data_IF_593549924805
#
_entry.id   IF_593549924805
#
_cell.length_a   1.000
_cell.length_b   1.000
_cell.length_c   1.000
_cell.angle_alpha   90.00
_cell.angle_beta   90.00
_cell.angle_gamma   90.00
#
_symmetry.space_group_name_H-M   'P 1'
#
loop_
_entity.id
_entity.type
_entity.pdbx_description
1 polymer ?
#
# COMPACT_ATOMS: atom_id res chain seq x y z
N UNK A 1 0.64 59.55 35.70
CA UNK A 1 1.31 57.89 35.69
C UNK A 1 0.19 57.50 34.47
N UNK A 2 0.20 58.05 33.38
CA UNK A 2 -0.84 57.81 32.47
C UNK A 2 -0.23 56.56 31.23
N UNK A 3 0.77 57.03 30.86
CA UNK A 3 1.13 56.64 29.92
C UNK A 3 1.57 55.12 29.87
N UNK A 4 1.13 54.37 30.81
CA UNK A 4 0.98 52.85 30.69
C UNK A 4 -0.24 52.15 30.83
N UNK A 5 -1.32 52.57 30.96
CA UNK A 5 -2.73 51.95 30.97
C UNK A 5 -3.17 52.16 29.42
N UNK A 6 -2.76 53.09 28.60
CA UNK A 6 -2.92 53.52 27.51
C UNK A 6 -1.63 52.83 26.38
N UNK A 7 -0.55 52.15 26.92
CA UNK A 7 -0.06 51.45 25.84
C UNK A 7 -0.84 49.56 26.08
N UNK A 8 -1.22 49.65 26.80
CA UNK A 8 -1.95 48.39 27.02
C UNK A 8 -3.18 48.35 26.33
N UNK A 9 -3.70 49.19 26.35
CA UNK A 9 -5.32 49.44 25.56
C UNK A 9 -4.64 49.37 23.82
N UNK A 10 -3.69 49.85 23.99
CA UNK A 10 -3.44 49.79 22.06
C UNK A 10 -2.63 48.15 21.65
N UNK A 11 -2.13 47.88 22.72
CA UNK A 11 -1.85 46.49 22.75
C UNK A 11 -2.95 45.57 22.59
N UNK A 12 -4.05 46.00 23.35
CA UNK A 12 -4.93 44.48 23.56
C UNK A 12 -6.19 45.08 21.79
N UNK A 13 -5.64 46.27 21.93
CA UNK A 13 -7.12 46.70 20.35
C UNK A 13 -5.86 46.07 18.98
N UNK A 14 -4.66 45.98 19.20
CA UNK A 14 -3.42 45.36 18.13
C UNK A 14 -3.73 43.85 17.95
N UNK A 15 -4.07 43.35 19.04
CA UNK A 15 -4.14 41.81 19.51
C UNK A 15 -5.63 41.63 19.07
N UNK A 16 -6.54 42.68 19.37
CA UNK A 16 -7.85 42.46 19.03
C UNK A 16 -8.21 42.14 16.76
N UNK A 17 -7.05 43.29 16.27
CA UNK A 17 -7.29 43.65 15.27
C UNK A 17 -6.42 42.61 14.67
N UNK A 18 -5.67 41.77 14.70
CA UNK A 18 -4.44 40.48 14.41
C UNK A 18 -5.50 39.13 14.41
N UNK A 19 -6.23 38.95 15.89
CA UNK A 19 -7.00 37.91 15.70
C UNK A 19 -8.31 37.77 14.82
N UNK A 20 -8.92 39.27 15.00
CA UNK A 20 -10.14 39.46 13.50
C UNK A 20 -9.25 38.93 12.56
N UNK A 21 -8.32 39.20 12.00
CA UNK A 21 -7.27 39.28 10.44
C UNK A 21 -7.12 38.07 10.38
N UNK A 22 -6.68 37.30 11.25
CA UNK A 22 -6.24 35.77 11.05
C UNK A 22 -7.49 34.50 11.26
N UNK A 23 -8.68 35.27 11.77
CA UNK A 23 -9.79 34.31 11.71
C UNK A 23 -10.16 34.31 9.94
N UNK A 24 -10.47 35.53 9.44
CA UNK A 24 -10.89 36.57 8.38
C UNK A 24 -9.91 35.65 7.34
N UNK A 25 -8.81 35.57 7.25
CA UNK A 25 -7.55 34.35 6.68
C UNK A 25 -7.71 33.12 6.54
N UNK A 26 -8.50 32.55 7.88
CA UNK A 26 -8.85 30.97 7.94
C UNK A 26 -9.98 30.94 7.29
N UNK A 27 -10.89 31.83 7.65
CA UNK A 27 -12.11 31.36 6.73
C UNK A 27 -12.33 31.74 5.08
N UNK A 28 -11.51 32.40 4.95
CA UNK A 28 -11.24 32.88 3.25
C UNK A 28 -9.99 31.52 2.81
N UNK A 29 -9.00 31.18 3.14
CA UNK A 29 -8.58 29.45 3.09
C UNK A 29 -9.13 28.91 2.41
N UNK A 30 -10.03 28.80 4.08
CA UNK A 30 -11.21 27.12 3.98
C UNK A 30 -12.25 27.21 3.00
N UNK A 31 -12.70 28.60 2.41
CA UNK A 31 -13.61 28.25 1.21
C UNK A 31 -12.78 28.23 0.10
N UNK A 32 -11.36 28.67 -0.24
CA UNK A 32 -10.74 28.59 -1.11
C UNK A 32 -10.58 26.88 -1.61
N UNK A 33 -10.09 26.05 -0.13
CA UNK A 33 -10.14 24.65 -0.40
C UNK A 33 -10.98 23.89 -0.50
N UNK A 34 -12.59 24.35 0.12
CA UNK A 34 -13.55 23.65 -0.64
C UNK A 34 -14.03 24.14 -1.90
N UNK A 35 -13.46 25.13 -2.60
CA UNK A 35 -13.97 25.46 -3.93
C UNK A 35 -12.56 24.67 -4.58
N UNK A 36 -12.10 24.29 -4.48
CA UNK A 36 -10.85 23.52 -4.90
C UNK A 36 -10.85 22.20 -5.04
N UNK A 37 -11.88 21.72 -3.96
CA UNK A 37 -11.74 20.55 -3.77
C UNK A 37 -13.71 20.09 -5.04
N UNK A 38 -14.35 21.29 -4.86
CA UNK A 38 -15.55 21.11 -5.94
C UNK A 38 -15.24 20.97 -7.41
N UNK A 39 -14.18 22.33 -7.99
CA UNK A 39 -14.19 22.06 -8.93
C UNK A 39 -12.77 20.45 -9.08
N UNK A 40 -12.06 19.96 -8.68
CA UNK A 40 -11.54 18.72 -8.84
C UNK A 40 -12.30 18.14 -9.06
N UNK A 41 -13.93 17.47 -7.86
CA UNK A 41 -14.66 16.72 -8.00
C UNK A 41 -15.47 16.88 -9.50
N UNK A 42 -16.13 17.94 -9.94
CA UNK A 42 -16.68 18.11 -11.36
C UNK A 42 -15.72 17.99 -12.31
N UNK A 43 -14.42 18.09 -12.45
CA UNK A 43 -13.59 17.50 -13.77
C UNK A 43 -13.28 16.35 -13.55
N UNK A 44 -13.36 15.87 -12.19
CA UNK A 44 -12.93 14.23 -12.23
C UNK A 44 -14.29 13.48 -13.02
N UNK A 45 -15.53 14.17 -12.55
CA UNK A 45 -16.78 13.44 -12.72
C UNK A 45 -17.08 13.96 -14.46
N UNK A 46 -16.60 14.28 -15.30
CA UNK A 46 -16.57 15.09 -16.65
C UNK A 46 -15.75 14.27 -16.99
N UNK A 47 -14.22 13.65 -17.05
CA UNK A 47 -13.51 12.77 -17.29
C UNK A 47 -14.18 11.11 -17.01
N UNK A 48 -14.95 11.14 -16.10
CA UNK A 48 -15.19 9.67 -15.74
C UNK A 48 -16.79 9.64 -17.19
N UNK A 49 -17.62 10.50 -17.10
CA UNK A 49 -18.07 10.45 -18.03
C UNK A 49 -18.19 10.54 -19.47
N UNK A 50 -16.85 11.28 -19.71
CA UNK A 50 -15.96 10.78 -21.16
C UNK A 50 -15.93 9.28 -21.38
N UNK A 51 -14.94 9.34 -20.40
CA UNK A 51 -14.41 7.90 -20.02
C UNK A 51 -15.31 6.93 -20.64
N UNK A 52 -16.26 6.59 -19.54
CA UNK A 52 -17.53 5.63 -19.96
C UNK A 52 -18.13 5.72 -21.53
N UNK A 53 -18.31 6.96 -21.86
CA UNK A 53 -18.86 7.26 -23.12
C UNK A 53 -17.96 6.60 -24.11
N UNK A 54 -16.46 7.06 -24.40
CA UNK A 54 -15.50 6.36 -25.36
C UNK A 54 -15.48 4.57 -25.24
N UNK A 55 -15.87 4.14 -23.97
CA UNK A 55 -15.69 2.58 -23.66
C UNK A 55 -17.13 2.18 -24.45
N UNK A 56 -18.72 3.08 -23.95
CA UNK A 56 -19.30 2.10 -24.94
C UNK A 56 -19.65 2.81 -26.46
N UNK A 57 -18.41 3.31 -26.82
CA UNK A 57 -18.29 3.42 -28.41
C UNK A 57 -17.58 2.11 -29.01
N UNK A 58 -16.43 2.41 -28.10
CA UNK A 58 -15.55 1.16 -28.47
C UNK A 58 -16.23 -0.02 -27.80
N UNK A 59 -17.22 -0.36 -26.86
CA UNK A 59 -18.19 -1.69 -27.87
C UNK A 59 -18.72 -1.46 -28.67
N UNK A 60 -19.23 -1.11 -28.83
CA UNK A 60 -20.60 -0.73 -29.75
C UNK A 60 -19.29 -1.07 -31.34
N UNK A 61 -18.00 -0.51 -31.32
CA UNK A 61 -17.31 -0.76 -32.78
C UNK A 61 -16.76 -2.18 -32.52
N UNK A 62 -16.74 -2.84 -31.41
CA UNK A 62 -16.36 -4.01 -31.09
C UNK A 62 -17.25 -5.16 -31.50
N UNK A 63 -18.46 -4.81 -31.51
CA UNK A 63 -19.74 -5.39 -31.31
C UNK A 63 -19.82 -5.68 -33.37
N UNK A 64 -20.03 -4.77 -33.68
CA UNK A 64 -19.94 -4.59 -35.10
C UNK A 64 -18.59 -5.03 -36.02
N UNK A 65 -17.46 -4.76 -35.46
CA UNK A 65 -16.28 -5.79 -36.14
C UNK A 65 -16.45 -7.57 -35.66
N UNK A 66 -16.77 -7.65 -34.55
CA UNK A 66 -17.76 -9.08 -34.59
C UNK A 66 -18.46 -9.46 -34.95
N UNK A 67 -20.03 -8.68 -35.38
CA UNK A 67 -20.73 -9.22 -36.16
C UNK A 67 -20.47 -8.97 -37.87
N UNK A 68 -19.53 -8.44 -38.21
CA UNK A 68 -19.10 -8.61 -39.71
C UNK A 68 -18.05 -9.68 -39.25
N UNK A 69 -16.97 -10.16 -38.68
CA UNK A 69 -16.13 -11.39 -38.56
C UNK A 69 -17.59 -12.92 -38.91
N UNK A 70 -18.00 -12.55 -37.94
CA UNK A 70 -19.29 -14.05 -37.46
C UNK A 70 -20.48 -13.55 -38.25
N UNK A 71 -20.50 -12.97 -39.11
CA UNK A 71 -21.86 -12.74 -39.89
C UNK A 71 -21.78 -13.46 -41.38
N UNK A 72 -20.60 -12.66 -41.78
CA UNK A 72 -19.91 -12.85 -43.25
C UNK A 72 -19.30 -14.46 -42.83
N UNK A 73 -19.26 -15.57 -41.78
CA UNK A 73 -19.16 -16.78 -42.40
C UNK A 73 -20.20 -17.89 -42.22
N UNK A 74 -21.33 -17.07 -43.02
CA UNK A 74 -22.51 -17.69 -43.67
C UNK A 74 -22.53 -18.52 -45.07
N UNK A 75 -20.95 -19.21 -45.44
CA UNK A 75 -21.15 -20.10 -46.48
C UNK A 75 -20.24 -21.39 -46.05
N UNK A 76 -20.91 -22.10 -45.10
CA UNK A 76 -19.97 -23.98 -45.46
C UNK A 76 -19.43 -23.71 -43.97
N UNK A 77 -20.40 -24.50 -42.87
CA UNK A 77 -20.01 -25.78 -42.41
C UNK A 77 -20.69 -26.19 -41.37
N UNK A 78 -21.96 -26.99 -41.14
CA UNK A 78 -22.54 -27.53 -40.06
C UNK A 78 -21.41 -28.12 -38.84
N UNK A 79 -21.76 -27.77 -37.66
CA UNK A 79 -21.51 -28.90 -37.24
C UNK A 79 -22.75 -28.37 -35.84
N UNK A 80 -23.73 -29.29 -35.27
CA UNK A 80 -24.12 -28.80 -33.87
C UNK A 80 -23.57 -29.40 -33.05
N UNK A 81 -24.16 -29.20 -31.61
CA UNK A 81 -23.85 -29.02 -30.19
C UNK A 81 -23.50 -30.28 -29.42
N UNK A 82 -22.75 -30.53 -29.05
CA UNK A 82 -22.76 -31.97 -28.09
C UNK A 82 -22.20 -30.96 -26.66
N UNK A 83 -23.54 -32.05 -25.85
CA UNK A 83 -24.13 -31.54 -24.41
C UNK A 83 -22.72 -31.55 -23.88
N UNK A 84 -22.89 -31.68 -22.01
CA UNK A 84 -22.19 -30.85 -20.74
C UNK A 84 -21.37 -31.76 -20.57
N UNK A 85 -20.16 -31.90 -20.17
CA UNK A 85 -19.36 -32.47 -19.30
C UNK A 85 -18.38 -31.68 -18.41
N UNK A 86 -18.05 -31.96 -17.32
CA UNK A 86 -17.78 -31.13 -16.13
C UNK A 86 -15.76 -31.11 -16.32
N UNK A 87 -15.45 -30.72 -15.75
CA UNK A 87 -14.07 -30.69 -15.31
C UNK A 87 -13.01 -31.20 -16.37
N UNK A 88 -11.68 -30.81 -16.32
CA UNK A 88 -10.69 -30.41 -15.73
C UNK A 88 -9.80 -29.28 -15.78
N UNK A 89 -8.82 -28.51 -14.81
CA UNK A 89 -8.24 -27.56 -15.49
C UNK A 89 -6.65 -28.15 -16.00
N UNK A 90 -6.28 -27.08 -17.76
CA UNK A 90 -5.02 -27.22 -17.57
C UNK A 90 -4.77 -25.88 -18.64
N UNK A 91 -3.37 -25.34 -18.23
CA UNK A 91 -3.25 -24.81 -19.18
C UNK A 91 -2.86 -24.53 -20.59
N UNK A 92 -3.14 -23.71 -21.47
CA UNK A 92 -1.98 -23.45 -23.00
C UNK A 92 -1.11 -22.44 -22.80
N UNK A 93 -0.07 -22.46 -22.76
CA UNK A 93 0.61 -21.79 -23.02
C UNK A 93 0.98 -21.32 -24.95
N UNK A 94 1.51 -20.43 -25.26
CA UNK A 94 1.44 -19.89 -26.46
C UNK A 94 2.85 -19.84 -26.83
N UNK A 95 3.62 -20.50 -27.85
CA UNK A 95 5.05 -20.25 -28.06
C UNK A 95 4.97 -20.49 -29.57
N UNK A 96 5.25 -19.25 -30.60
CA UNK A 96 4.86 -19.68 -31.97
C UNK A 96 6.58 -20.22 -32.18
N UNK A 97 6.02 -21.37 -33.32
CA UNK A 97 7.49 -21.76 -33.60
C UNK A 97 7.76 -21.26 -34.71
N UNK A 98 9.16 -20.92 -35.05
CA UNK A 98 9.54 -20.74 -36.53
C UNK A 98 10.98 -21.56 -36.93
N UNK A 99 10.78 -22.29 -38.23
CA UNK A 99 11.72 -23.50 -38.53
C UNK A 99 12.28 -22.51 -39.95
N UNK A 100 13.72 -22.27 -39.47
CA UNK A 100 14.81 -22.05 -40.46
C UNK A 100 16.17 -22.88 -40.23
N UNK A 101 16.71 -23.47 -41.59
CA UNK A 101 17.80 -24.59 -41.22
C UNK A 101 19.26 -24.12 -41.55
N UNK A 102 19.76 -24.74 -40.29
CA UNK A 102 21.36 -25.21 -40.86
C UNK A 102 22.60 -24.66 -42.04
N UNK A 103 23.56 -24.48 -41.48
CA UNK A 103 24.75 -24.76 -41.80
C UNK A 103 25.59 -25.02 -40.51
N UNK A 104 26.37 -26.25 -40.36
CA UNK A 104 27.28 -26.35 -39.45
C UNK A 104 28.53 -25.86 -39.24
N UNK A 105 29.17 -25.78 -38.32
CA UNK A 105 30.84 -26.30 -38.32
C UNK A 105 30.85 -26.52 -36.34
N UNK A 106 32.24 -27.82 -36.62
CA UNK A 106 32.93 -27.88 -35.36
C UNK A 106 33.62 -27.02 -34.19
N UNK A 107 33.73 -27.36 -32.98
CA UNK A 107 34.26 -28.31 -32.48
C UNK A 107 34.19 -28.20 -30.67
N UNK A 108 34.32 -29.86 -29.86
CA UNK A 108 33.97 -30.03 -28.58
C UNK A 108 34.81 -29.85 -27.11
N UNK A 109 34.94 -30.87 -26.77
CA UNK A 109 35.01 -29.51 -24.81
C UNK A 109 36.04 -29.93 -23.97
N UNK A 110 36.83 -29.91 -22.69
CA UNK A 110 35.67 -29.98 -21.33
C UNK A 110 36.27 -28.88 -20.53
N UNK A 111 35.60 -29.17 -19.39
CA UNK A 111 35.44 -29.84 -18.47
C UNK A 111 34.72 -29.59 -17.10
N UNK A 112 34.33 -29.90 -16.15
CA UNK A 112 33.94 -30.05 -14.71
C UNK A 112 34.55 -30.78 -13.65
N UNK A 113 34.76 -30.26 -12.51
CA UNK A 113 35.34 -30.72 -11.15
C UNK A 113 35.48 -29.19 -10.44
N UNK A 114 35.42 -28.84 -9.29
CA UNK A 114 35.06 -30.09 -7.99
C UNK A 114 36.30 -29.44 -7.01
N UNK A 115 35.52 -29.02 -5.83
CA UNK A 115 36.83 -29.28 -4.31
C UNK A 115 37.27 -28.75 -3.66
N UNK A 116 37.02 -28.00 -2.36
CA UNK A 116 37.33 -27.36 -1.22
C UNK A 116 38.54 -27.19 -1.11
N UNK A 117 38.77 -26.44 0.20
CA UNK A 117 39.56 -26.00 1.59
C UNK A 117 40.99 -24.83 1.16
N UNK A 118 40.96 -24.23 1.98
CA UNK A 118 41.07 -24.24 3.41
C UNK A 118 40.76 -22.58 3.72
N UNK A 119 40.12 -22.27 4.89
CA UNK A 119 40.55 -21.87 6.19
C UNK A 119 41.71 -20.94 6.51
N UNK A 120 41.00 -19.65 7.15
CA UNK A 120 41.36 -19.08 8.39
C UNK A 120 41.28 -17.28 8.43
N UNK A 121 40.86 -17.11 9.73
CA UNK A 121 40.64 -15.65 10.04
C UNK A 121 39.24 -15.25 10.78
N UNK A 122 38.83 -15.92 12.28
CA UNK A 122 38.29 -15.14 13.11
C UNK A 122 38.52 -13.78 12.97
N UNK A 123 37.80 -12.46 13.35
CA UNK A 123 37.90 -11.27 14.00
C UNK A 123 36.45 -10.77 13.95
N UNK A 124 35.76 -10.48 15.37
CA UNK A 124 34.58 -10.25 15.54
C UNK A 124 34.30 -8.63 15.02
N UNK A 125 33.17 -8.52 14.04
CA UNK A 125 33.17 -6.75 13.58
C UNK A 125 32.54 -5.90 14.86
N UNK A 126 33.05 -5.08 15.47
CA UNK A 126 32.69 -4.01 16.35
C UNK A 126 31.72 -3.27 16.10
N UNK A 127 30.46 -3.22 16.73
CA UNK A 127 29.33 -2.53 17.19
C UNK A 127 30.09 -1.04 17.00
N UNK A 128 30.24 -0.14 15.65
CA UNK A 128 30.29 1.08 15.34
C UNK A 128 29.73 1.17 13.88
N UNK A 129 29.51 2.37 13.88
CA UNK A 129 28.95 3.29 12.80
C UNK A 129 28.01 2.51 11.24
N UNK A 130 27.11 2.37 11.67
CA UNK A 130 25.96 2.79 10.54
C UNK A 130 25.65 4.21 10.27
N UNK A 131 26.72 4.56 9.39
CA UNK A 131 25.81 5.85 8.77
C UNK A 131 24.67 5.57 8.20
N UNK A 132 23.90 6.70 8.09
CA UNK A 132 22.43 6.99 8.12
C UNK A 132 22.57 7.04 6.22
N UNK A 133 22.34 5.78 6.11
CA UNK A 133 22.14 6.27 4.42
C UNK A 133 21.13 6.95 3.84
N UNK A 134 21.31 8.09 3.35
CA UNK A 134 20.65 8.89 2.60
C UNK A 134 19.39 8.66 2.28
N UNK A 135 18.08 8.39 2.55
CA UNK A 135 17.06 7.81 1.74
C UNK A 135 16.48 8.46 0.24
N UNK A 136 17.22 8.33 -0.62
CA UNK A 136 17.46 9.26 -1.91
C UNK A 136 16.39 8.25 -2.34
N UNK A 137 14.82 8.50 -1.86
CA UNK A 137 14.00 8.39 -2.56
C UNK A 137 12.68 9.16 -3.12
N UNK A 138 12.07 9.06 -3.83
CA UNK A 138 11.67 10.60 -4.58
C UNK A 138 10.48 11.07 -3.44
N UNK A 139 10.44 12.33 -3.12
CA UNK A 139 9.62 13.13 -2.36
C UNK A 139 8.27 13.40 -2.70
N UNK A 140 7.63 12.55 -2.76
CA UNK A 140 6.47 11.80 -3.87
C UNK A 140 5.40 10.92 -2.59
N UNK A 141 4.93 11.82 -2.12
CA UNK A 141 3.28 10.73 -1.70
C UNK A 141 2.72 9.69 -2.49
N UNK A 142 2.68 8.50 -1.72
CA UNK A 142 1.52 7.54 -2.75
C UNK A 142 0.41 7.90 -2.27
N UNK A 143 -0.51 7.48 -3.75
CA UNK A 143 -1.57 7.09 -2.95
C UNK A 143 -2.46 6.16 -2.10
N UNK A 144 -2.60 6.30 -0.93
CA UNK A 144 -3.05 5.83 0.62
C UNK A 144 -4.30 4.65 -0.10
N UNK A 145 -5.40 5.70 -0.49
CA UNK A 145 -6.25 4.67 -1.34
C UNK A 145 -5.96 3.83 -2.45
N UNK A 146 -5.20 3.83 -3.50
CA UNK A 146 -4.82 2.64 -4.21
C UNK A 146 -3.89 1.85 -3.56
N UNK A 147 -3.25 2.04 -2.15
CA UNK A 147 -2.74 0.93 -1.61
C UNK A 147 -3.39 -0.02 -0.95
N UNK A 148 -4.50 1.10 -0.12
CA UNK A 148 -5.43 0.02 0.53
C UNK A 148 -6.43 -0.72 -0.12
N UNK A 149 -6.90 -0.56 -1.51
CA UNK A 149 -7.57 -1.37 -2.94
C UNK A 149 -6.57 -2.45 -3.02
N UNK A 150 -5.57 -2.54 -3.19
CA UNK A 150 -4.20 -3.23 -3.61
C UNK A 150 -4.25 -4.58 -2.47
N UNK A 151 -4.23 -3.79 -1.23
CA UNK A 151 -3.92 -5.01 -0.11
C UNK A 151 -5.70 -5.56 0.27
N UNK A 152 -6.27 -5.19 0.03
CA UNK A 152 -7.89 -5.67 0.34
C UNK A 152 -7.75 -6.75 -0.96
N UNK A 153 -7.32 -6.48 -2.26
CA UNK A 153 -7.68 -7.51 -3.40
C UNK A 153 -7.04 -9.09 -3.00
N UNK A 154 -5.40 -8.13 -2.24
CA UNK A 154 -4.55 -9.58 -2.04
C UNK A 154 -5.61 -10.65 -0.85
N UNK A 155 -6.35 -9.67 0.38
CA UNK A 155 -6.70 -10.47 1.05
C UNK A 155 -8.36 -11.10 0.71
N UNK A 156 -8.62 -10.58 0.08
CA UNK A 156 -10.25 -10.79 -0.69
C UNK A 156 -10.47 -11.62 -0.44
N UNK A 157 -9.96 -13.08 -0.30
CA UNK A 157 -10.52 -14.58 0.27
C UNK A 157 -10.55 -14.21 2.00
N UNK A 158 -10.03 -13.89 2.41
CA UNK A 158 -10.56 -13.47 3.98
C UNK A 158 -11.60 -12.46 4.31
N UNK A 159 -11.38 -11.46 3.82
CA UNK A 159 -12.23 -10.50 3.66
C UNK A 159 -13.78 -10.73 2.87
N UNK A 160 -13.85 -11.76 2.50
CA UNK A 160 -15.45 -12.42 1.92
C UNK A 160 -15.95 -12.94 2.77
N UNK A 161 -15.48 -13.38 4.10
CA UNK A 161 -15.75 -14.63 5.51
C UNK A 161 -16.52 -13.53 6.57
N UNK A 162 -17.50 -13.61 6.97
CA UNK A 162 -17.96 -12.87 7.41
C UNK A 162 -17.50 -13.72 9.04
N UNK A 163 -17.57 -14.95 9.20
CA UNK A 163 -16.97 -15.98 10.58
C UNK A 163 -15.73 -15.29 10.52
N UNK A 164 -14.94 -14.80 9.45
CA UNK A 164 -13.40 -14.46 9.98
C UNK A 164 -13.47 -12.87 10.62
N UNK A 165 -14.66 -12.18 10.08
CA UNK A 165 -14.59 -10.44 10.19
C UNK A 165 -15.12 -10.34 11.52
N UNK A 166 -15.60 -11.60 11.98
CA UNK A 166 -16.20 -11.15 13.74
C UNK A 166 -15.57 -12.12 14.44
N UNK A 167 -14.59 -12.88 14.22
CA UNK A 167 -13.91 -13.47 15.03
C UNK A 167 -14.66 -15.47 15.04
N UNK A 168 -15.63 -15.25 14.69
CA UNK A 168 -16.14 -16.31 15.50
C UNK A 168 -15.51 -17.56 14.85
N UNK A 169 -14.98 -17.94 13.96
CA UNK A 169 -14.18 -18.86 13.09
C UNK A 169 -12.40 -19.04 12.87
N UNK A 170 -11.64 -18.84 13.90
CA UNK A 170 -10.50 -18.38 14.07
C UNK A 170 -9.54 -19.63 12.65
N UNK A 171 -9.94 -21.13 12.90
CA UNK A 171 -9.47 -22.07 12.25
C UNK A 171 -9.34 -22.27 10.78
N UNK A 172 -10.74 -21.26 10.76
CA UNK A 172 -11.24 -20.84 9.27
C UNK A 172 -10.21 -20.11 8.56
N UNK A 173 -10.03 -18.79 9.39
CA UNK A 173 -8.17 -17.88 9.22
C UNK A 173 -7.29 -18.27 9.06
N UNK A 174 -6.91 -19.14 9.64
CA UNK A 174 -5.56 -19.95 9.97
C UNK A 174 -5.26 -20.56 8.46
N UNK A 175 -6.27 -21.30 8.44
CA UNK A 175 -7.03 -22.45 6.94
C UNK A 175 -6.34 -21.61 5.95
N UNK A 176 -7.20 -20.25 5.83
CA UNK A 176 -7.22 -19.31 4.36
C UNK A 176 -5.85 -18.58 4.47
N UNK A 177 -5.22 -18.27 5.54
CA UNK A 177 -4.40 -17.56 5.53
C UNK A 177 -3.17 -18.45 5.12
N UNK A 178 -3.36 -19.63 5.37
CA UNK A 178 -1.88 -21.16 5.33
C UNK A 178 -2.25 -21.30 3.24
N UNK A 179 -3.50 -21.23 3.03
CA UNK A 179 -3.44 -21.26 1.39
C UNK A 179 -3.27 -20.41 0.53
N UNK A 180 -2.59 -18.80 1.35
CA UNK A 180 -2.55 -17.65 0.54
C UNK A 180 -1.03 -17.34 0.98
N UNK A 181 0.07 -18.05 1.55
CA UNK A 181 1.30 -18.17 1.59
C UNK A 181 2.16 -17.74 0.47
N UNK A 182 2.03 -18.47 -0.61
CA UNK A 182 2.89 -18.63 -1.89
C UNK A 182 2.36 -17.65 -3.02
N UNK A 183 1.02 -16.29 -2.96
CA UNK A 183 0.41 -15.22 -3.30
C UNK A 183 0.68 -14.73 -2.78
N UNK A 184 1.06 -14.57 -1.59
CA UNK A 184 1.70 -12.98 -1.24
C UNK A 184 2.68 -12.20 -1.42
N UNK A 185 2.43 -10.86 -1.95
CA UNK A 185 4.25 -10.29 -1.37
C UNK A 185 5.04 -10.38 -0.47
N UNK A 186 6.59 -10.53 -0.20
CA UNK A 186 7.33 -10.78 0.90
C UNK A 186 7.30 -10.22 1.72
N UNK A 187 6.99 -9.15 1.43
CA UNK A 187 6.85 -7.82 2.73
C UNK A 187 5.24 -8.23 3.45
N UNK A 188 3.95 -8.98 3.10
CA UNK A 188 2.86 -9.43 3.77
C UNK A 188 2.70 -10.54 3.48
N UNK A 189 3.73 -11.87 3.38
CA UNK A 189 3.85 -13.35 3.99
C UNK A 189 3.45 -13.13 5.57
N UNK A 190 2.72 -13.78 6.26
CA UNK A 190 2.95 -13.89 7.57
C UNK A 190 4.01 -14.83 8.58
N UNK A 191 3.84 -14.08 9.32
CA UNK A 191 5.22 -14.84 10.07
C UNK A 191 4.60 -15.98 11.02
N UNK A 192 5.73 -16.48 11.26
CA UNK A 192 5.55 -17.82 11.82
C UNK A 192 4.84 -17.85 13.27
N UNK A 193 4.31 -17.03 13.85
CA UNK A 193 3.54 -16.87 14.68
C UNK A 193 1.87 -16.52 14.39
N UNK A 194 1.80 -16.18 13.20
CA UNK A 194 0.68 -15.55 12.65
C UNK A 194 -0.15 -17.12 12.23
N UNK A 195 0.70 -18.06 11.49
CA UNK A 195 0.62 -19.24 11.12
C UNK A 195 0.27 -20.30 12.34
N UNK A 196 0.52 -19.53 13.77
CA UNK A 196 0.54 -21.25 14.28
C UNK A 196 -0.76 -20.78 15.60
N UNK A 197 -0.71 -19.14 15.55
CA UNK A 197 -1.79 -18.49 16.53
C UNK A 197 -2.76 -17.75 16.18
N UNK A 198 -4.05 -18.33 17.00
CA UNK A 198 -6.09 -17.41 16.14
C UNK A 198 -5.11 -16.05 16.57
N UNK A 199 -5.44 -14.99 15.61
CA UNK A 199 -5.29 -13.61 15.80
C UNK A 199 -6.19 -13.06 14.93
N UNK A 200 -6.55 -11.67 15.35
CA UNK A 200 -6.85 -10.72 14.53
C UNK A 200 -6.78 -10.37 13.27
N UNK A 201 -7.54 -10.88 12.08
CA UNK A 201 -7.13 -10.89 10.78
C UNK A 201 -6.25 -9.49 10.65
N UNK A 202 -6.79 -8.60 11.01
CA UNK A 202 -6.44 -7.28 9.91
C UNK A 202 -4.48 -7.05 10.43
N UNK A 203 -4.21 -8.00 11.31
CA UNK A 203 -3.09 -8.34 11.41
C UNK A 203 -2.08 -8.48 10.36
N UNK A 204 -2.86 -9.40 9.27
CA UNK A 204 -2.05 -9.97 7.96
C UNK A 204 -2.04 -8.97 7.01
N UNK A 205 -2.35 -7.93 7.27
CA UNK A 205 -2.91 -7.15 6.04
C UNK A 205 -1.58 -5.85 6.67
N UNK A 206 -0.95 -5.83 7.62
CA UNK A 206 0.36 -4.51 7.51
C UNK A 206 1.49 -5.53 6.86
N UNK A 207 1.83 -4.53 6.00
CA UNK A 207 3.40 -5.09 5.61
C UNK A 207 4.64 -4.83 5.86
N UNK A 208 4.67 -4.65 7.40
CA UNK A 208 5.93 -4.18 8.39
C UNK A 208 5.73 -5.85 9.28
N UNK A 209 6.83 -6.80 8.78
CA UNK A 209 6.68 -8.34 9.73
C UNK A 209 7.18 -8.04 10.99
N UNK A 210 7.98 -6.60 11.23
CA UNK A 210 8.37 -6.78 12.80
C UNK A 210 7.15 -6.23 13.61
N UNK A 211 6.25 -4.76 12.99
CA UNK A 211 5.00 -4.60 13.61
C UNK A 211 4.25 -6.17 14.07
N UNK A 212 3.89 -6.82 12.68
CA UNK A 212 2.91 -7.51 12.91
C UNK A 212 3.47 -8.67 14.34
N UNK A 213 4.55 -8.81 14.60
CA UNK A 213 4.92 -9.70 15.70
C UNK A 213 4.76 -9.17 16.94
N UNK A 214 4.45 -7.91 16.96
CA UNK A 214 4.94 -7.04 18.47
C UNK A 214 3.04 -6.88 18.36
N UNK A 215 2.16 -6.99 17.41
CA UNK A 215 0.94 -6.90 17.33
C UNK A 215 0.42 -8.27 17.86
N UNK A 216 0.87 -9.25 17.61
CA UNK A 216 0.53 -10.41 18.06
C UNK A 216 0.80 -11.18 19.60
N UNK A 217 1.25 -10.38 20.36
CA UNK A 217 2.06 -10.20 21.68
C UNK A 217 0.61 -9.35 22.42
N UNK A 218 -0.13 -9.10 21.85
CA UNK A 218 -1.42 -7.60 22.75
C UNK A 218 -2.38 -8.46 22.57
N UNK A 219 -3.38 -7.90 23.22
CA UNK A 219 -4.88 -8.25 23.56
C UNK A 219 -5.62 -7.67 22.31
N UNK A 220 -6.49 -8.53 21.83
CA UNK A 220 -7.45 -8.12 20.73
C UNK A 220 -8.17 -6.48 21.15
N UNK A 221 -8.60 -6.21 22.14
CA UNK A 221 -9.21 -4.66 22.13
C UNK A 221 -8.08 -3.70 21.83
N UNK A 222 -6.55 -4.21 21.87
CA UNK A 222 -5.68 -2.84 22.11
C UNK A 222 -5.12 -3.47 20.73
N UNK A 223 -4.69 -3.89 19.88
CA UNK A 223 -4.89 -4.40 18.52
C UNK A 223 -5.70 -3.43 17.68
N UNK A 224 -7.24 -3.73 18.09
CA UNK A 224 -8.04 -3.53 17.30
C UNK A 224 -7.68 -1.61 17.07
N UNK A 225 -7.79 -0.87 18.53
CA UNK A 225 -7.75 -0.05 18.19
C UNK A 225 -6.83 0.80 18.18
N UNK A 226 -5.51 -0.24 17.93
CA UNK A 226 -3.95 0.16 16.84
C UNK A 226 -4.53 0.34 15.40
N UNK A 227 -5.16 -0.75 14.99
CA UNK A 227 -5.89 -0.72 13.88
C UNK A 227 -6.65 0.34 13.28
N UNK A 228 -7.42 0.56 13.92
CA UNK A 228 -8.22 1.94 13.74
C UNK A 228 -7.65 3.13 13.32
N UNK A 229 -6.46 3.23 14.57
CA UNK A 229 -5.85 4.69 14.57
C UNK A 229 -4.96 4.84 13.22
N UNK A 230 -4.25 3.71 12.87
CA UNK A 230 -3.39 3.53 12.00
C UNK A 230 -3.84 3.09 10.48
N UNK A 231 -4.99 2.74 10.37
CA UNK A 231 -5.93 2.08 9.43
C UNK A 231 -5.96 2.94 8.06
N UNK A 232 -5.46 4.12 8.21
CA UNK A 232 -5.42 4.97 6.40
C UNK A 232 -5.04 3.96 5.61
N UNK A 233 -4.06 2.91 6.12
CA UNK A 233 -3.44 1.89 5.30
C UNK A 233 -4.10 0.89 4.83
N UNK A 234 -5.58 0.47 5.69
CA UNK A 234 -5.91 -0.90 5.41
C UNK A 234 -7.31 -1.12 5.72
N UNK A 235 -7.68 -0.23 6.59
CA UNK A 235 -9.64 0.20 6.91
C UNK A 235 -10.42 1.34 6.06
N UNK A 236 -11.62 0.75 6.64
CA UNK A 236 -12.72 1.91 5.97
C UNK A 236 -12.42 3.38 6.74
N UNK A 237 -11.68 3.80 8.02
CA UNK A 237 -11.28 4.51 8.74
C UNK A 237 -11.06 5.90 7.51
N UNK A 238 -11.45 7.02 7.95
CA UNK A 238 -11.15 8.23 7.15
C UNK A 238 -10.11 8.81 7.12
N UNK A 239 -9.64 9.45 6.53
CA UNK A 239 -8.14 9.43 5.97
C UNK A 239 -7.47 10.50 6.83
N UNK A 240 -7.38 10.56 7.84
CA UNK A 240 -6.61 11.72 9.28
C UNK A 240 -4.99 11.49 8.82
N UNK A 241 -4.78 11.35 7.52
CA UNK A 241 -2.89 12.16 7.80
C UNK A 241 -1.97 11.37 8.82
N UNK A 242 -2.61 10.12 9.67
CA UNK A 242 -1.47 10.08 10.30
C UNK A 242 -0.39 9.11 9.82
N UNK A 243 0.01 8.41 8.66
CA UNK A 243 0.95 7.90 7.95
C UNK A 243 0.92 8.55 6.52
N UNK A 244 1.98 9.13 6.28
CA UNK A 244 2.74 9.38 4.78
C UNK A 244 3.29 7.80 4.66
N UNK A 245 3.27 7.75 3.17
CA UNK A 245 4.01 6.92 2.31
C UNK A 245 4.63 7.50 0.82
N UNK A 246 5.92 7.66 1.52
CA UNK A 246 7.09 7.80 0.00
C UNK A 246 7.48 7.38 -0.89
N UNK A 247 7.40 7.78 -2.19
CA UNK A 247 7.61 6.89 -3.17
C UNK A 247 7.15 6.07 -3.95
N UNK A 248 7.25 5.15 -4.70
CA UNK A 248 6.26 4.11 -5.49
C UNK A 248 6.18 2.93 -4.93
N UNK A 249 6.84 2.30 -3.85
CA UNK A 249 6.27 0.73 -3.23
C UNK A 249 6.00 1.17 -1.68
N UNK A 250 4.35 1.16 -1.82
CA UNK A 250 3.38 1.04 -0.36
C UNK A 250 4.07 -0.13 0.55
N UNK A 251 4.29 -1.00 0.09
CA UNK A 251 4.95 -2.24 1.41
C UNK A 251 6.23 -1.85 1.82
N UNK A 252 7.15 -1.24 1.70
CA UNK A 252 8.22 -1.02 2.19
C UNK A 252 7.92 -0.48 3.28
N UNK A 253 8.32 -0.73 4.66
CA UNK A 253 7.87 0.06 5.84
C UNK A 253 9.01 1.15 5.83
N UNK A 254 9.85 0.97 5.23
CA UNK A 254 11.21 2.45 5.00
C UNK A 254 10.38 3.22 4.50
N UNK A 255 9.47 3.25 3.45
CA UNK A 255 8.49 4.34 2.57
C UNK A 255 7.95 5.22 3.84
N UNK A 256 7.43 4.75 5.23
CA UNK A 256 6.20 5.01 6.06
C UNK A 256 6.73 6.17 7.17
N UNK A 257 6.55 8.10 7.01
CA UNK A 257 6.56 8.27 7.68
C UNK A 257 5.35 8.46 8.92
N UNK A 258 5.09 8.28 10.12
CA UNK A 258 4.21 8.32 11.15
C UNK A 258 4.35 9.81 11.63
N UNK A 259 2.84 10.13 11.57
CA UNK A 259 2.87 11.50 12.47
C UNK A 259 2.73 11.24 13.66
N UNK A 260 3.01 12.76 14.67
CA UNK A 260 3.01 13.16 16.05
C UNK A 260 2.33 12.85 16.93
N UNK A 261 0.93 12.32 16.57
CA UNK A 261 -0.15 12.42 17.14
C UNK A 261 -0.18 10.95 17.20
N UNK A 262 -0.12 9.77 15.85
CA UNK A 262 0.22 8.35 16.24
C UNK A 262 1.22 8.14 17.11
N UNK A 263 2.28 8.60 16.82
CA UNK A 263 3.71 8.27 17.99
C UNK A 263 3.32 8.50 19.34
N UNK A 264 2.68 9.94 20.01
CA UNK A 264 2.10 10.14 21.26
C UNK A 264 1.12 9.06 21.55
N UNK A 265 0.40 7.88 21.24
CA UNK A 265 -0.34 7.17 21.36
C UNK A 265 0.21 5.89 21.47
N UNK A 266 0.85 5.60 20.41
CA UNK A 266 1.33 4.10 19.86
C UNK A 266 3.05 3.91 19.89
N UNK A 267 3.90 5.17 19.91
CA UNK A 267 4.93 5.04 19.79
C UNK A 267 6.00 3.87 20.77
N UNK A 268 5.61 3.80 22.16
CA UNK A 268 5.56 2.41 22.91
C UNK A 268 5.38 1.09 22.31
N UNK A 269 4.52 0.70 21.20
CA UNK A 269 4.26 -0.09 20.15
C UNK A 269 5.54 -0.18 18.65
N UNK A 270 5.08 0.88 18.28
CA UNK A 270 6.13 1.27 17.12
C UNK A 270 8.14 0.81 17.19
N UNK A 271 8.40 1.34 18.26
CA UNK A 271 9.64 1.41 18.73
C UNK A 271 10.26 2.30 17.86
N UNK A 272 11.67 2.71 18.64
CA UNK A 272 12.81 3.29 18.01
C UNK A 272 12.64 4.30 16.27
N UNK A 273 12.86 2.66 15.69
CA UNK A 273 12.78 2.48 14.73
C UNK A 273 11.98 3.26 13.60
N UNK A 274 10.75 3.62 13.92
CA UNK A 274 9.37 4.40 13.35
C UNK A 274 9.73 5.61 13.54
N UNK A 275 10.65 6.00 14.56
CA UNK A 275 10.99 7.51 14.76
C UNK A 275 11.86 7.93 13.91
N UNK A 276 13.35 6.92 13.73
CA UNK A 276 14.30 7.17 12.97
C UNK A 276 14.06 7.15 11.59
N UNK A 277 13.00 6.29 11.09
CA UNK A 277 12.47 6.61 9.59
C UNK A 277 11.45 7.99 9.45
N UNK A 278 11.25 8.07 10.52
CA UNK A 278 10.28 9.27 10.28
C UNK A 278 10.72 10.65 9.92
N UNK A 279 11.45 10.49 11.09
CA UNK A 279 12.19 12.25 11.12
C UNK A 279 13.96 12.09 10.12
N UNK A 280 13.74 10.69 9.54
CA UNK A 280 14.80 11.00 7.75
C UNK A 280 13.83 11.86 6.53
N UNK A 281 12.45 11.20 7.10
CA UNK A 281 11.76 11.99 5.93
C UNK A 281 11.67 13.17 5.93
N UNK A 282 11.51 13.41 7.39
CA UNK A 282 11.38 14.66 7.78
C UNK A 282 12.21 16.29 7.82
N UNK A 283 13.58 15.33 8.08
CA UNK A 283 14.81 16.24 7.67
C UNK A 283 15.08 16.41 6.42
N UNK A 284 14.74 15.53 5.33
CA UNK A 284 14.80 15.39 4.19
C UNK A 284 14.00 16.45 3.19
N UNK A 285 12.58 16.74 3.91
CA UNK A 285 11.61 17.95 3.82
C UNK A 285 11.66 19.50 3.98
N UNK A 286 12.47 19.06 5.48
CA UNK A 286 12.92 20.69 6.07
C UNK A 286 11.76 20.77 7.09
N UNK A 287 11.17 19.59 7.60
CA UNK A 287 10.46 19.95 8.82
C UNK A 287 11.38 19.47 10.20
N UNK A 288 10.54 20.00 10.74
CA UNK A 288 10.87 19.77 12.54
C UNK A 288 10.95 18.00 13.26
N UNK A 289 12.13 17.35 13.55
CA UNK A 289 12.08 16.19 13.91
C UNK A 289 11.20 16.09 14.98
N UNK A 290 10.47 15.02 15.11
CA UNK A 290 9.78 13.93 16.14
C UNK A 290 10.74 14.38 17.32
N UNK A 291 9.52 13.87 18.42
CA UNK A 291 10.72 13.87 19.77
C UNK A 291 10.92 12.59 20.23
N UNK A 292 11.91 11.92 21.08
CA UNK A 292 11.93 10.44 21.00
C UNK A 292 11.38 10.22 21.96
N UNK A 293 11.10 8.97 22.46
CA UNK A 293 9.71 8.02 23.27
C UNK A 293 10.43 6.08 23.11
#
# INVERSE_FOLDING_TARGET
MDSSADKEERKREYNRLAQREFRRRRKEHLKNLEQAQKEQSSEQSEEIERLRYQNDELRRENEALRAQIYGSTSQGLLLQPLGPISSDHRQYSLSPSISGASISNASSPPASLSSDMMSMGSMPMTTAMISPSTISMAMLPYDRKKSRTQIRELFHPLLSDPSILNGSSPDRHLALLHSMVDILPPTLKPNKSQLATAHYYAIDMIASPSLRDRLMTLTQDVTQSFIRDFGSCIGEAEDIGQIIIWGEDPYNEMAWEISQPLLERWGWLLGRGFVDRSNAWRIQRGALPLPEW
#
